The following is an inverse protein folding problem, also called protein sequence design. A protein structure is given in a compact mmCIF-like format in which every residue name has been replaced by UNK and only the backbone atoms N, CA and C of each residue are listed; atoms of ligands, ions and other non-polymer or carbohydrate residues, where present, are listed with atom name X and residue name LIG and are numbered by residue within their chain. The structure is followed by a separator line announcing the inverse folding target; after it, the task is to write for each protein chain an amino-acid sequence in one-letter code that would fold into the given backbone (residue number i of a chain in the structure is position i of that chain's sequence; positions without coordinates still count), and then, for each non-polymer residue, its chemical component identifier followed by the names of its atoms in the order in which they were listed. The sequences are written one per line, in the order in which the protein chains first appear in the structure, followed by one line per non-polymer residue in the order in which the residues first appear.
data_IF_903171006423
#
_entry.id   IF_903171006423
#
_cell.length_a   1.000
_cell.length_b   1.000
_cell.length_c   1.000
_cell.angle_alpha   90.00
_cell.angle_beta   90.00
_cell.angle_gamma   90.00
#
_symmetry.space_group_name_H-M   'P 1'
#
loop_
_entity.id
_entity.type
_entity.pdbx_description
1 polymer ?
#
# COMPACT_ATOMS: atom_id res chain seq x y z
N UNK A 1 5.14 -5.31 10.74
CA UNK A 1 4.86 -3.87 11.01
C UNK A 1 5.60 -3.46 11.94
N UNK A 2 6.85 -2.31 11.70
CA UNK A 2 7.23 -1.60 12.15
C UNK A 2 6.53 -0.84 13.62
N UNK A 3 7.44 -0.89 14.66
CA UNK A 3 6.81 -0.49 15.87
C UNK A 3 6.83 1.57 16.00
N UNK A 4 7.31 2.24 15.06
CA UNK A 4 7.82 3.37 14.68
C UNK A 4 6.01 3.83 14.26
N UNK A 5 5.22 2.64 13.09
CA UNK A 5 4.38 2.84 12.36
C UNK A 5 3.00 2.95 13.31
N UNK A 6 3.22 2.13 14.45
CA UNK A 6 2.20 1.39 15.54
C UNK A 6 2.08 2.40 16.31
N UNK A 7 3.02 3.01 16.54
CA UNK A 7 2.82 4.43 17.29
C UNK A 7 2.08 5.59 16.99
N UNK A 8 2.05 5.73 15.74
CA UNK A 8 2.13 7.00 15.09
C UNK A 8 0.47 6.85 14.51
N UNK A 9 -0.47 5.61 15.22
CA UNK A 9 -1.68 5.52 14.36
C UNK A 9 -1.46 5.13 12.87
N UNK A 10 -0.19 4.89 11.91
CA UNK A 10 -0.09 4.92 11.09
C UNK A 10 -1.68 4.30 10.06
N UNK A 11 -2.00 4.76 9.30
CA UNK A 11 -2.96 4.16 8.27
C UNK A 11 -2.07 3.95 7.37
N UNK A 12 -2.50 1.91 6.67
CA UNK A 12 -1.50 1.45 5.63
C UNK A 12 -2.63 0.99 4.51
N UNK A 13 -2.24 0.99 3.96
CA UNK A 13 -2.54 0.36 2.37
C UNK A 13 -1.40 -0.37 1.40
N UNK A 14 -2.19 -1.96 1.08
CA UNK A 14 -0.97 -2.50 0.49
C UNK A 14 -1.80 -2.89 -0.66
N UNK A 15 -0.70 -3.14 -2.19
CA UNK A 15 -0.85 -3.36 -3.02
C UNK A 15 0.14 -4.57 -3.51
N UNK A 16 -0.09 -6.29 -4.18
CA UNK A 16 0.88 -6.82 -4.60
C UNK A 16 1.82 -6.01 -5.84
N UNK A 17 3.14 -6.35 -6.19
CA UNK A 17 3.67 -5.89 -7.03
C UNK A 17 4.65 -6.69 -8.09
N UNK A 18 3.90 -7.42 -8.54
CA UNK A 18 4.28 -8.73 -9.85
C UNK A 18 4.55 -9.68 -8.87
N UNK A 19 4.78 -10.10 -7.95
CA UNK A 19 5.07 -10.88 -7.18
C UNK A 19 4.19 -11.49 -5.80
N UNK A 20 3.27 -12.61 -5.56
CA UNK A 20 2.71 -12.77 -4.60
C UNK A 20 3.51 -13.06 -2.89
N UNK A 21 4.94 -12.45 -2.97
CA UNK A 21 5.30 -12.03 -2.17
C UNK A 21 6.31 -11.18 -1.70
N UNK A 22 5.99 -9.89 -2.67
CA UNK A 22 6.17 -8.34 -2.96
C UNK A 22 5.05 -7.38 -2.91
N UNK A 23 5.03 -6.57 -2.22
CA UNK A 23 4.11 -5.46 -2.08
C UNK A 23 4.44 -3.75 -1.66
N UNK A 24 3.88 -3.16 -2.14
CA UNK A 24 4.16 -1.74 -2.01
C UNK A 24 2.85 -1.64 -1.49
N UNK A 25 4.00 -0.65 -0.08
CA UNK A 25 2.68 -0.06 0.76
C UNK A 25 2.87 0.91 1.15
N UNK A 26 1.47 2.05 1.12
CA UNK A 26 1.51 3.32 1.32
C UNK A 26 1.02 3.19 3.37
N UNK A 27 2.13 4.35 3.91
CA UNK A 27 1.52 4.90 5.19
C UNK A 27 1.13 6.27 5.25
N UNK A 28 0.29 6.53 5.89
CA UNK A 28 -0.10 7.76 6.34
C UNK A 28 -0.57 8.30 7.85
N UNK A 29 0.69 8.61 8.54
CA UNK A 29 0.39 9.22 9.71
C UNK A 29 -0.57 9.92 10.01
N UNK A 30 -0.87 9.62 11.01
CA UNK A 30 -2.72 10.18 12.32
C UNK A 30 -3.58 10.79 11.25
N UNK A 31 -3.84 10.02 10.10
CA UNK A 31 -5.12 10.34 8.85
C UNK A 31 -6.15 9.50 9.39
N UNK A 32 -7.07 9.27 8.56
CA UNK A 32 -8.29 8.41 8.64
C UNK A 32 -7.56 7.30 7.60
N UNK A 33 -8.91 6.45 8.25
CA UNK A 33 -8.35 5.01 6.84
C UNK A 33 -8.61 5.34 5.65
N UNK A 34 -7.63 4.36 4.93
CA UNK A 34 -7.99 4.45 3.19
C UNK A 34 -8.95 4.10 2.97
N UNK A 35 -9.87 5.34 2.09
CA UNK A 35 -11.10 5.00 1.24
C UNK A 35 -11.08 3.34 0.42
N UNK A 36 -12.06 3.11 0.32
CA UNK A 36 -12.09 1.65 -0.97
C UNK A 36 -11.27 1.84 -2.47
N UNK A 37 -11.86 3.41 -2.67
CA UNK A 37 -11.22 3.92 -3.86
C UNK A 37 -9.83 4.11 -4.22
N UNK A 38 -9.71 4.54 -2.95
CA UNK A 38 -7.78 4.25 -2.57
C UNK A 38 -7.11 3.48 -3.04
N UNK A 39 -7.51 2.19 -1.87
CA UNK A 39 -6.82 0.86 -1.94
C UNK A 39 -7.03 0.25 -3.69
N UNK A 40 -8.04 0.49 -4.26
CA UNK A 40 -8.36 0.17 -5.74
C UNK A 40 -7.46 0.83 -6.48
N UNK A 41 -7.34 2.25 -6.61
CA UNK A 41 -6.40 2.65 -7.13
C UNK A 41 -4.87 2.65 -7.17
N UNK A 42 -4.53 2.12 -5.87
CA UNK A 42 -3.00 1.76 -5.52
C UNK A 42 -2.83 0.52 -6.33
N UNK A 43 -4.15 -0.69 -6.01
CA UNK A 43 -3.78 -1.32 -7.07
C UNK A 43 -4.07 -1.95 -8.74
N UNK A 44 -4.38 -1.01 -8.80
CA UNK A 44 -4.52 -0.44 -10.52
C UNK A 44 -2.75 0.16 -10.75
N UNK A 45 -2.63 0.62 -10.21
CA UNK A 45 -0.97 1.14 -10.35
C UNK A 45 0.17 0.72 -10.20
N UNK A 46 -0.13 -0.68 -8.95
CA UNK A 46 0.81 -1.50 -8.59
C UNK A 46 1.07 -2.59 -9.77
N UNK A 47 -0.45 -2.69 -10.42
CA UNK A 47 -0.48 -3.90 -11.44
C UNK A 47 0.33 -3.32 -12.74
N UNK A 48 0.32 -1.88 -13.18
CA UNK A 48 1.29 -1.32 -14.64
C UNK A 48 2.27 -1.60 -13.91
N UNK A 49 3.10 -1.04 -12.74
CA UNK A 49 4.46 -1.11 -12.75
C UNK A 49 4.33 -2.43 -12.50
N UNK A 50 4.13 -3.54 -12.22
CA UNK A 50 4.11 -4.89 -12.04
C UNK A 50 4.79 -5.33 -13.51
N UNK A 51 4.15 -4.95 -14.63
CA UNK A 51 4.05 -5.09 -16.07
C UNK A 51 5.70 -4.56 -16.37
N UNK A 52 5.88 -3.54 -15.86
CA UNK A 52 7.20 -2.73 -16.26
C UNK A 52 8.31 -3.50 -15.98
N UNK A 53 8.17 -4.15 -14.44
CA UNK A 53 9.19 -4.63 -14.03
C UNK A 53 9.58 -6.41 -14.28
N UNK A 54 9.00 -6.91 -15.49
CA UNK A 54 8.46 -7.95 -15.72
C UNK A 54 9.56 -8.87 -16.82
#
# INVERSE_FOLDING_TARGET
MPSVWREMDTALAAAPLGDPHTAVLLGRPGGPGFRPSEVARLGYLAGIVATLLG
#
